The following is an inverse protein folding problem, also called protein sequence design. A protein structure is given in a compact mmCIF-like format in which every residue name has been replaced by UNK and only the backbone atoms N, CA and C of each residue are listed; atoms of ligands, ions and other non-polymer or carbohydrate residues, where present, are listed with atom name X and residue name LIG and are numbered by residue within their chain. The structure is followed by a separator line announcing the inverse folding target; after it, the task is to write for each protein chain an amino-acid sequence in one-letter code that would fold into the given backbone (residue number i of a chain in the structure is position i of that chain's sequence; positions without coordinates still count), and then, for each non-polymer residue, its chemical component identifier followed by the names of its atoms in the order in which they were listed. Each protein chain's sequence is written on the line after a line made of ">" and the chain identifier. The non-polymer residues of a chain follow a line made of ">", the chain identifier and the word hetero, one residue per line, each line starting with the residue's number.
data_IF_777623565157
#
_entry.id   IF_777623565157
#
_cell.length_a   1.000
_cell.length_b   1.000
_cell.length_c   1.000
_cell.angle_alpha   90.00
_cell.angle_beta   90.00
_cell.angle_gamma   90.00
#
_symmetry.space_group_name_H-M   'P 1'
#
loop_
_entity.id
_entity.type
_entity.pdbx_description
1 polymer ?
#
# COMPACT_ATOMS: atom_id res chain seq x y z
N UNK A 1 -18.10 2.05 16.44
CA UNK A 1 -17.40 2.86 17.14
C UNK A 1 -17.51 2.75 19.47
N UNK A 2 -18.58 2.42 20.13
CA UNK A 2 -18.75 2.21 21.54
C UNK A 2 -18.44 0.32 21.63
N UNK A 3 -19.43 -0.53 20.84
CA UNK A 3 -19.57 -1.69 20.66
C UNK A 3 -18.14 -2.78 20.41
N UNK A 4 -17.43 -1.94 19.71
CA UNK A 4 -16.05 -2.78 19.11
C UNK A 4 -14.93 -2.34 19.06
N UNK A 5 -15.16 -0.87 18.27
CA UNK A 5 -13.53 -0.26 18.21
C UNK A 5 -12.46 0.35 19.62
N UNK A 6 -13.53 0.90 20.54
CA UNK A 6 -13.23 0.76 21.84
C UNK A 6 -12.63 -0.32 22.42
N UNK A 7 -13.42 -1.60 22.97
CA UNK A 7 -13.12 -2.60 23.37
C UNK A 7 -11.50 -2.96 22.61
N UNK A 8 -11.84 -3.20 21.68
CA UNK A 8 -10.89 -3.41 20.54
C UNK A 8 -9.55 -2.31 21.28
N UNK A 9 -9.66 -1.49 21.44
CA UNK A 9 -8.58 -0.44 21.28
C UNK A 9 -7.69 -0.65 22.94
N UNK A 10 -8.54 -0.78 23.67
CA UNK A 10 -8.61 -1.25 25.04
C UNK A 10 -7.36 -2.85 25.26
N UNK A 11 -8.32 -3.88 24.69
CA UNK A 11 -7.84 -4.86 24.41
C UNK A 11 -6.20 -5.06 24.10
N UNK A 12 -6.32 -4.38 23.04
CA UNK A 12 -4.38 -4.12 22.47
C UNK A 12 -3.72 -3.18 23.32
N UNK A 13 -4.46 -2.38 24.12
CA UNK A 13 -3.82 -1.52 24.99
C UNK A 13 -3.09 -1.94 26.44
N UNK A 14 -3.88 -3.47 26.39
CA UNK A 14 -3.89 -4.07 28.17
C UNK A 14 -2.73 -5.03 27.56
N UNK A 15 -2.94 -5.35 25.97
CA UNK A 15 -1.58 -6.41 26.11
C UNK A 15 -0.61 -5.97 25.79
N UNK A 16 -0.71 -5.10 25.05
CA UNK A 16 0.78 -4.38 24.65
C UNK A 16 1.27 -3.93 25.74
N UNK A 17 0.59 -3.63 27.37
CA UNK A 17 1.00 -3.00 28.54
C UNK A 17 1.81 -4.19 28.95
N UNK A 18 1.10 -5.59 29.39
CA UNK A 18 1.47 -6.99 30.08
C UNK A 18 2.72 -7.36 28.94
N UNK A 19 2.45 -7.49 27.86
CA UNK A 19 3.90 -7.60 26.89
C UNK A 19 5.15 -6.60 27.77
N UNK A 20 5.12 -5.50 27.79
CA UNK A 20 6.12 -4.84 28.40
C UNK A 20 6.52 -5.01 29.82
N UNK A 21 5.33 -5.70 30.72
CA UNK A 21 5.79 -6.25 31.83
C UNK A 21 6.38 -7.40 32.52
N UNK A 22 6.27 -8.40 30.68
CA UNK A 22 7.21 -9.42 30.74
C UNK A 22 6.46 -10.14 31.73
N UNK A 23 4.80 -10.51 31.78
CA UNK A 23 3.77 -11.24 31.92
C UNK A 23 3.77 -12.02 31.13
N UNK A 24 4.06 -13.30 30.72
CA UNK A 24 3.67 -14.14 30.15
C UNK A 24 2.29 -14.25 29.48
N UNK A 25 2.19 -14.92 31.57
CA UNK A 25 0.75 -15.43 31.80
C UNK A 25 -0.30 -14.84 31.62
N UNK A 26 -0.06 -13.20 32.05
CA UNK A 26 -1.42 -12.70 31.59
C UNK A 26 -1.78 -12.45 30.30
N UNK A 27 -0.60 -12.01 29.34
CA UNK A 27 -0.35 -11.33 27.96
C UNK A 27 -0.96 -13.07 27.15
N UNK A 28 -0.91 -13.76 27.68
CA UNK A 28 -1.31 -15.08 27.16
C UNK A 28 -3.09 -15.57 27.25
N UNK A 29 -3.44 -14.73 28.58
CA UNK A 29 -4.72 -14.82 28.99
C UNK A 29 -5.55 -13.42 28.40
N UNK A 30 -4.92 -12.44 28.05
CA UNK A 30 -5.53 -11.45 27.81
C UNK A 30 -5.90 -11.80 26.17
N UNK A 31 -4.95 -12.21 25.67
CA UNK A 31 -4.91 -12.57 23.79
C UNK A 31 -6.37 -13.36 23.98
N UNK A 32 -5.93 -14.65 24.21
CA UNK A 32 -7.10 -15.55 24.76
C UNK A 32 -8.57 -14.99 24.58
N UNK A 33 -9.06 -13.82 25.78
CA UNK A 33 -10.19 -13.53 25.84
C UNK A 33 -10.27 -12.65 24.58
N UNK A 34 -9.40 -11.60 23.92
CA UNK A 34 -9.66 -10.79 23.04
C UNK A 34 -9.80 -11.56 22.03
N UNK A 35 -9.51 -12.61 21.18
CA UNK A 35 -9.69 -13.68 20.45
C UNK A 35 -11.01 -13.99 20.34
N UNK A 36 -11.60 -14.55 21.64
CA UNK A 36 -13.02 -14.88 22.13
C UNK A 36 -13.84 -13.75 21.23
N UNK A 37 -13.73 -12.64 21.75
CA UNK A 37 -14.08 -11.23 21.50
C UNK A 37 -14.42 -10.91 19.61
N UNK A 38 -13.21 -11.08 19.64
CA UNK A 38 -13.03 -10.73 17.76
C UNK A 38 -13.67 -12.01 17.39
N UNK A 39 -14.00 -13.13 17.41
CA UNK A 39 -14.90 -14.24 17.25
C UNK A 39 -16.47 -14.14 17.25
N UNK A 40 -16.71 -13.21 18.60
CA UNK A 40 -18.43 -12.75 18.46
C UNK A 40 -18.29 -11.78 17.90
N UNK A 41 -17.33 -10.41 17.63
CA UNK A 41 -17.63 -9.88 16.58
C UNK A 41 -17.53 -10.34 15.14
N UNK A 42 -16.96 -10.97 15.02
CA UNK A 42 -17.03 -11.29 13.54
C UNK A 42 -18.46 -12.01 13.17
N UNK A 43 -18.97 -12.85 13.91
CA UNK A 43 -20.29 -13.38 14.11
C UNK A 43 -21.25 -12.63 13.64
N UNK A 44 -21.44 -11.29 14.56
CA UNK A 44 -21.99 -9.98 14.72
C UNK A 44 -22.05 -9.18 13.30
N UNK A 45 -20.94 -8.94 12.72
CA UNK A 45 -20.89 -8.48 11.19
C UNK A 45 -21.28 -9.71 9.92
N UNK A 46 -20.94 -10.76 10.45
CA UNK A 46 -21.46 -11.64 9.34
C UNK A 46 -23.13 -11.78 9.40
N UNK A 47 -24.05 -11.77 10.15
CA UNK A 47 -25.31 -11.58 10.54
C UNK A 47 -26.02 -10.29 9.84
N UNK A 48 -24.63 -9.15 10.13
CA UNK A 48 -25.47 -7.92 10.19
C UNK A 48 -25.17 -7.53 8.14
N UNK A 49 -24.42 -8.37 7.67
CA UNK A 49 -24.10 -8.31 6.01
C UNK A 49 -24.99 -9.00 5.27
N UNK A 50 -25.60 -10.63 5.75
CA UNK A 50 -26.47 -10.98 5.25
C UNK A 50 -27.71 -10.29 5.56
N UNK A 51 -28.12 -9.52 6.30
CA UNK A 51 -29.18 -8.60 6.68
C UNK A 51 -29.06 -7.56 5.61
N UNK A 52 -28.01 -6.75 5.30
CA UNK A 52 -27.91 -5.64 4.11
C UNK A 52 -28.03 -6.77 2.80
N UNK A 53 -27.92 -7.71 2.96
CA UNK A 53 -27.30 -8.47 1.55
C UNK A 53 -29.05 -8.53 1.06
N UNK A 54 -29.57 -9.00 1.77
CA UNK A 54 -31.42 -9.27 1.63
C UNK A 54 -32.14 -8.06 1.68
N UNK A 55 -31.97 -7.30 2.23
CA UNK A 55 -32.76 -5.78 2.33
C UNK A 55 -31.79 -4.79 0.76
N UNK A 56 -30.87 -5.36 0.17
CA UNK A 56 -30.19 -4.39 -0.79
C UNK A 56 -31.04 -5.16 -2.20
N UNK A 57 -31.26 -6.54 -2.33
CA UNK A 57 -31.89 -7.08 -3.07
C UNK A 57 -33.40 -7.04 -3.60
N UNK A 58 -34.13 -6.48 -2.57
CA UNK A 58 -35.60 -5.97 -2.41
C UNK A 58 -35.28 -4.50 -2.63
N UNK A 59 -34.27 -3.38 -2.49
CA UNK A 59 -34.87 -1.98 -2.33
C UNK A 59 -34.45 -1.77 -3.86
N UNK A 60 -34.71 -0.84 -4.48
CA UNK A 60 -34.69 0.04 -5.65
C UNK A 60 -33.75 0.33 -5.71
N UNK A 61 -32.98 0.14 -6.97
CA UNK A 61 -31.61 0.64 -7.10
C UNK A 61 -31.01 2.14 -6.79
N UNK A 62 -32.30 3.20 -7.06
CA UNK A 62 -32.10 4.57 -6.61
C UNK A 62 -32.03 5.14 -5.19
N UNK A 63 -32.48 3.85 -4.87
CA UNK A 63 -32.74 4.09 -2.97
C UNK A 63 -31.68 3.47 -2.43
N UNK A 64 -31.07 2.88 -3.37
CA UNK A 64 -29.62 1.99 -2.23
C UNK A 64 -28.52 2.63 -1.48
N UNK A 65 -28.22 3.79 -1.88
CA UNK A 65 -27.01 4.80 -0.92
C UNK A 65 -26.96 4.78 0.49
N UNK A 66 -27.32 4.00 1.26
CA UNK A 66 -27.87 3.98 2.30
C UNK A 66 -27.47 2.63 3.02
N UNK A 67 -27.91 1.62 1.82
CA UNK A 67 -27.69 0.39 2.24
C UNK A 67 -26.18 -0.19 2.04
N UNK A 68 -25.66 0.46 0.51
CA UNK A 68 -24.24 0.55 0.29
C UNK A 68 -23.32 0.81 0.63
N UNK A 69 -23.52 2.29 1.73
CA UNK A 69 -22.28 3.14 2.98
C UNK A 69 -22.32 2.03 3.80
N UNK A 70 -23.74 1.20 4.48
CA UNK A 70 -23.54 0.68 5.59
C UNK A 70 -22.69 -0.77 5.37
N UNK A 71 -23.44 -1.35 3.99
CA UNK A 71 -22.30 -2.89 3.75
C UNK A 71 -20.93 -2.07 3.38
N UNK A 72 -21.02 -1.65 2.83
CA UNK A 72 -19.49 -0.82 2.95
C UNK A 72 -18.81 -0.62 4.19
N UNK A 73 -19.58 0.15 5.27
CA UNK A 73 -18.63 -0.14 6.67
C UNK A 73 -18.72 -0.99 7.57
N UNK A 74 -19.51 -2.07 7.09
CA UNK A 74 -19.47 -3.23 7.36
C UNK A 74 -18.74 -4.11 7.40
N UNK A 75 -18.35 -4.32 5.92
CA UNK A 75 -17.30 -5.04 5.01
C UNK A 75 -16.12 -4.64 6.16
N UNK A 76 -15.95 -2.97 5.71
CA UNK A 76 -13.95 -2.68 6.65
C UNK A 76 -14.12 -3.55 7.89
N UNK A 77 -15.29 -3.29 8.27
CA UNK A 77 -15.21 -3.70 9.88
C UNK A 77 -14.67 -5.08 10.21
N UNK A 78 -15.75 -5.99 9.36
CA UNK A 78 -15.62 -7.24 9.53
C UNK A 78 -13.65 -7.42 8.89
N UNK A 79 -12.90 -6.91 8.04
CA UNK A 79 -11.67 -7.08 7.56
C UNK A 79 -10.89 -6.63 9.06
N UNK A 80 -11.39 -5.54 9.85
CA UNK A 80 -10.57 -4.98 10.86
C UNK A 80 -10.98 -6.09 11.39
N UNK A 81 -11.39 -6.82 12.23
CA UNK A 81 -11.70 -7.99 12.92
C UNK A 81 -10.99 -8.91 12.56
N UNK A 82 -10.75 -9.27 11.12
CA UNK A 82 -9.99 -10.48 10.77
C UNK A 82 -8.80 -10.53 11.02
N UNK A 83 -8.53 -8.96 10.85
CA UNK A 83 -7.06 -8.71 10.55
C UNK A 83 -6.42 -8.55 12.19
N UNK A 84 -7.29 -7.96 13.17
CA UNK A 84 -6.50 -8.32 14.48
C UNK A 84 -6.69 -9.38 15.14
N UNK A 85 -7.87 -10.13 14.41
CA UNK A 85 -7.79 -12.29 14.91
C UNK A 85 -6.63 -12.54 14.56
N UNK A 86 -5.43 -12.06 13.43
CA UNK A 86 -4.35 -12.65 12.89
C UNK A 86 -3.34 -12.11 13.44
N UNK A 87 -3.63 -11.06 14.40
CA UNK A 87 -2.80 -10.47 15.32
C UNK A 87 -2.45 -11.07 16.45
N UNK A 88 -3.73 -11.53 17.16
CA UNK A 88 -3.78 -12.30 18.33
C UNK A 88 -3.24 -14.01 18.12
N UNK A 89 -3.07 -14.83 16.63
CA UNK A 89 -2.36 -15.85 16.55
C UNK A 89 -1.01 -15.50 16.96
N UNK A 90 -0.57 -16.82 17.56
CA UNK A 90 1.06 -17.32 17.63
C UNK A 90 1.48 -17.47 16.26
N UNK A 91 2.73 -17.47 15.61
CA UNK A 91 2.99 -17.54 14.69
C UNK A 91 3.18 -19.30 14.67
N UNK A 92 2.10 -20.14 13.76
CA UNK A 92 2.20 -21.12 14.31
C UNK A 92 2.54 -22.15 12.50
N UNK A 93 3.41 -22.62 13.04
CA UNK A 93 4.01 -23.57 11.56
C UNK A 93 5.44 -22.75 10.96
N UNK A 94 5.14 -22.69 9.73
CA UNK A 94 6.15 -21.83 8.78
C UNK A 94 6.45 -20.44 8.96
N UNK A 95 5.43 -20.17 9.96
CA UNK A 95 5.74 -18.36 10.07
C UNK A 95 4.69 -17.40 9.59
N UNK A 96 3.86 -18.09 8.46
CA UNK A 96 3.15 -17.23 7.59
C UNK A 96 1.89 -17.15 8.24
N UNK A 97 1.39 -15.66 8.49
CA UNK A 97 0.37 -15.28 9.13
C UNK A 97 -0.67 -15.45 7.68
N UNK A 98 -1.97 -15.67 8.37
CA UNK A 98 -3.14 -15.86 6.83
C UNK A 98 -3.56 -14.82 6.93
N UNK A 99 -3.60 -14.00 6.06
CA UNK A 99 -4.25 -12.36 6.07
C UNK A 99 -5.78 -12.59 4.98
N UNK A 100 -6.01 -13.58 4.17
CA UNK A 100 -7.17 -14.11 3.12
C UNK A 100 -8.34 -13.35 3.41
N UNK A 101 -9.18 -13.70 5.15
CA UNK A 101 -9.90 -13.75 5.31
C UNK A 101 -10.46 -11.66 5.50
N UNK A 102 -9.34 -11.06 5.72
CA UNK A 102 -9.51 -9.54 5.98
C UNK A 102 -9.07 -9.35 4.33
N UNK A 103 -8.65 -9.71 3.69
CA UNK A 103 -8.52 -9.06 2.14
C UNK A 103 -9.85 -9.59 1.35
N UNK A 104 -10.20 -10.81 1.51
CA UNK A 104 -11.61 -10.95 1.21
C UNK A 104 -12.85 -9.89 1.31
N UNK A 105 -12.74 -9.50 2.60
CA UNK A 105 -13.92 -8.53 3.10
C UNK A 105 -13.43 -6.65 2.51
N UNK A 106 -12.04 -6.86 2.12
CA UNK A 106 -11.73 -5.89 1.63
C UNK A 106 -11.61 -5.43 -0.15
N UNK A 107 -11.79 -6.76 -0.38
CA UNK A 107 -12.18 -6.69 -1.73
C UNK A 107 -13.59 -6.93 -2.56
N UNK A 108 -14.10 -6.98 -1.85
CA UNK A 108 -15.81 -7.13 -1.26
C UNK A 108 -16.04 -5.79 -0.79
N UNK A 109 -15.51 -5.10 -0.27
CA UNK A 109 -15.63 -3.58 -0.06
C UNK A 109 -15.10 -2.58 -1.41
N UNK A 110 -14.30 -2.98 -2.56
CA UNK A 110 -13.69 -1.95 -3.53
C UNK A 110 -15.05 -2.32 -4.62
N UNK A 111 -15.44 -3.81 -4.59
CA UNK A 111 -16.73 -4.05 -5.19
C UNK A 111 -18.03 -3.79 -4.99
N UNK A 112 -18.14 -3.14 -3.67
CA UNK A 112 -19.32 -2.30 -3.39
C UNK A 112 -19.31 -0.96 -3.46
N UNK A 113 -18.06 -0.35 -3.03
CA UNK A 113 -17.79 1.33 -3.30
C UNK A 113 -16.52 1.43 -3.84
N UNK A 114 -16.39 0.97 -5.16
CA UNK A 114 -15.09 1.39 -6.15
C UNK A 114 -14.43 2.85 -5.88
N UNK A 115 -15.35 3.89 -5.87
CA UNK A 115 -14.64 5.14 -5.94
C UNK A 115 -14.60 5.83 -3.94
N UNK A 116 -14.29 4.66 -3.10
CA UNK A 116 -14.40 4.67 -1.56
C UNK A 116 -12.35 4.67 -1.43
N UNK A 117 -11.27 5.53 -1.20
CA UNK A 117 -9.82 5.05 -1.03
C UNK A 117 -10.13 3.85 0.52
N UNK A 118 -10.79 3.45 1.36
CA UNK A 118 -10.55 3.64 1.99
C UNK A 118 -10.21 1.85 2.63
N UNK A 119 -11.11 1.43 1.78
CA UNK A 119 -10.52 -0.29 1.04
C UNK A 119 -9.28 -0.48 0.98
N UNK A 120 -8.96 0.26 -0.01
CA UNK A 120 -7.20 0.49 -0.47
C UNK A 120 -6.22 0.93 0.75
N UNK A 121 -6.64 1.84 1.26
CA UNK A 121 -5.84 1.63 2.24
C UNK A 121 -5.87 0.55 3.63
N UNK A 122 -7.09 -0.19 3.55
CA UNK A 122 -6.67 -1.14 4.58
C UNK A 122 -6.00 -2.45 4.21
N UNK A 123 -6.30 -2.54 2.87
CA UNK A 123 -5.22 -3.53 2.03
C UNK A 123 -4.27 -3.22 1.77
N UNK A 124 -3.83 -2.14 1.86
CA UNK A 124 -2.28 -1.70 1.90
C UNK A 124 -1.55 -2.11 3.77
N UNK A 125 -2.13 -1.57 4.51
CA UNK A 125 -2.03 -2.08 5.97
C UNK A 125 -1.71 -3.78 5.98
N UNK A 126 -2.81 -4.70 5.12
CA UNK A 126 -2.44 -6.05 5.15
C UNK A 126 -0.99 -6.28 5.06
N UNK A 127 -1.21 -5.60 3.59
CA UNK A 127 0.23 -6.47 2.74
C UNK A 127 1.44 -5.41 3.34
N UNK A 128 1.69 -4.06 3.97
CA UNK A 128 2.61 -3.66 4.72
C UNK A 128 3.00 -4.65 5.97
N UNK A 129 1.79 -5.24 6.58
CA UNK A 129 2.05 -6.37 7.74
C UNK A 129 2.51 -7.77 7.29
N UNK A 130 2.12 -8.12 5.87
CA UNK A 130 2.57 -9.39 5.09
C UNK A 130 3.94 -8.86 5.00
N UNK A 131 4.51 -7.68 4.91
CA UNK A 131 5.71 -7.74 4.08
C UNK A 131 5.61 -7.63 2.84
N UNK A 132 4.94 -7.95 2.20
CA UNK A 132 4.47 -7.02 0.84
C UNK A 132 4.64 -5.91 0.03
N UNK A 133 5.91 -5.36 0.41
CA UNK A 133 6.04 -3.87 0.61
C UNK A 133 5.65 -3.20 -0.98
N UNK A 134 5.76 -3.93 -1.95
CA UNK A 134 5.61 -2.82 -2.81
C UNK A 134 3.83 -2.89 -3.42
N UNK A 135 3.28 -3.81 -2.87
CA UNK A 135 1.85 -3.71 -2.58
C UNK A 135 0.94 -2.98 -2.06
N UNK A 136 1.97 -2.93 -0.61
CA UNK A 136 1.35 -1.98 0.47
C UNK A 136 1.49 -0.57 -0.36
N UNK A 137 2.65 -0.04 -0.86
CA UNK A 137 2.38 0.91 -1.53
C UNK A 137 2.04 1.66 -2.59
N UNK A 138 1.57 0.80 -3.61
CA UNK A 138 0.61 0.38 -4.41
C UNK A 138 -0.61 0.44 -3.81
N UNK A 139 -0.97 0.62 -2.80
CA UNK A 139 -2.53 0.04 -2.10
C UNK A 139 -2.63 1.62 -1.71
N UNK A 140 -1.80 2.23 -0.84
CA UNK A 140 -2.22 3.51 -0.44
C UNK A 140 -1.68 4.73 -1.27
N UNK A 141 -0.99 4.68 -2.28
CA UNK A 141 -1.18 5.37 -3.93
C UNK A 141 -2.70 5.57 -4.36
N UNK A 142 -3.52 3.96 -4.65
CA UNK A 142 -4.67 3.66 -4.75
C UNK A 142 -5.85 4.28 -4.19
N UNK A 143 -5.52 3.97 -2.86
CA UNK A 143 -6.66 4.86 -1.59
C UNK A 143 -6.53 6.67 -1.54
N UNK A 144 -5.46 7.23 -2.32
CA UNK A 144 -4.96 8.37 -2.39
C UNK A 144 -6.08 8.86 -3.72
N UNK A 145 -5.64 8.65 -4.66
CA UNK A 145 -6.16 8.43 -6.06
C UNK A 145 -7.23 8.02 -6.26
N UNK A 146 -8.29 7.44 -5.34
CA UNK A 146 -10.14 7.22 -5.33
C UNK A 146 -10.68 8.41 -5.32
N UNK A 147 -11.80 8.72 -5.78
CA UNK A 147 -12.92 9.70 -6.14
C UNK A 147 -13.17 9.89 -4.58
N UNK A 148 -13.33 9.45 -3.81
CA UNK A 148 -13.05 10.07 -1.95
C UNK A 148 -12.02 8.92 -1.30
N UNK A 149 -10.48 10.28 -1.46
CA UNK A 149 -9.30 9.57 -0.77
C UNK A 149 -9.53 9.24 0.89
N UNK A 150 -9.00 8.34 0.87
CA UNK A 150 -8.77 8.21 2.53
C UNK A 150 -7.58 8.85 3.30
N UNK A 151 -7.92 9.81 4.26
CA UNK A 151 -6.80 10.78 4.88
C UNK A 151 -4.97 9.96 5.63
N UNK A 152 -6.10 9.37 6.25
CA UNK A 152 -4.48 7.69 6.89
C UNK A 152 -3.83 7.70 5.71
N UNK A 153 -3.93 7.47 4.19
CA UNK A 153 -3.25 6.75 3.44
C UNK A 153 -1.89 7.43 2.97
N UNK A 154 -1.78 9.04 3.36
CA UNK A 154 -0.23 9.67 3.05
C UNK A 154 0.65 9.23 4.27
N UNK A 155 0.39 9.33 5.75
CA UNK A 155 0.81 8.99 6.11
C UNK A 155 1.51 7.57 6.48
N UNK A 156 0.93 6.62 5.95
CA UNK A 156 1.22 5.38 5.42
C UNK A 156 1.87 4.97 4.51
N UNK A 157 2.02 5.97 3.42
CA UNK A 157 2.42 5.78 2.45
C UNK A 157 4.13 6.15 2.86
N UNK A 158 3.64 7.34 3.43
CA UNK A 158 5.12 8.10 3.65
C UNK A 158 6.37 6.96 4.83
N UNK A 159 5.18 6.19 5.50
CA UNK A 159 6.17 4.94 6.35
C UNK A 159 6.55 4.12 5.65
N UNK A 160 5.79 3.59 4.69
CA UNK A 160 5.99 2.70 3.66
C UNK A 160 7.42 2.78 2.34
N UNK A 161 7.77 3.91 2.39
CA UNK A 161 8.68 4.38 1.59
C UNK A 161 9.74 4.89 2.29
N UNK A 162 9.78 4.97 3.95
CA UNK A 162 11.27 4.94 4.70
C UNK A 162 11.38 3.64 4.75
N UNK A 163 10.34 2.83 5.09
CA UNK A 163 11.18 1.10 4.83
C UNK A 163 12.04 1.02 3.94
N UNK A 164 13.08 0.47 4.21
CA UNK A 164 13.77 0.25 3.45
C UNK A 164 15.02 1.27 2.32
N UNK A 165 14.44 2.56 2.96
CA UNK A 165 15.79 3.61 2.47
C UNK A 165 16.89 3.39 2.86
N UNK A 166 17.34 2.62 3.97
CA UNK A 166 18.91 2.23 3.92
C UNK A 166 19.17 1.15 3.67
N UNK A 167 18.69 0.77 2.75
CA UNK A 167 19.55 -0.96 1.85
C UNK A 167 20.27 -0.68 0.37
N UNK A 168 21.46 -0.58 0.79
CA UNK A 168 22.38 -0.51 -0.48
C UNK A 168 21.32 -0.88 -2.16
N UNK A 169 21.55 -0.44 -3.03
CA UNK A 169 21.16 -0.75 -4.16
C UNK A 169 21.45 -1.69 -5.12
N UNK A 170 20.98 -2.54 -5.13
CA UNK A 170 20.99 -3.99 -5.65
C UNK A 170 20.98 -3.44 -7.86
N UNK A 171 22.07 -3.49 -7.99
CA UNK A 171 21.61 -2.95 -9.67
C UNK A 171 22.03 -4.21 -10.44
N UNK A 172 21.89 -5.19 -9.93
CA UNK A 172 21.93 -6.48 -10.59
C UNK A 172 20.47 -6.69 -11.67
N UNK A 173 20.42 -7.46 -12.59
CA UNK A 173 19.54 -7.69 -13.54
C UNK A 173 17.79 -8.61 -13.07
N UNK A 174 17.37 -8.21 -12.83
CA UNK A 174 15.96 -9.08 -12.03
C UNK A 174 15.27 -10.40 -12.71
N UNK A 175 15.73 -11.55 -12.23
CA UNK A 175 15.37 -12.87 -12.86
C UNK A 175 14.16 -12.93 -12.86
N UNK A 176 13.70 -12.72 -11.79
CA UNK A 176 12.37 -13.18 -11.60
C UNK A 176 11.26 -11.65 -11.33
N UNK A 177 9.58 -11.62 -11.56
CA UNK A 177 8.72 -10.73 -11.25
C UNK A 177 8.85 -9.76 -9.42
N UNK A 178 8.77 -10.85 -8.58
CA UNK A 178 8.95 -10.72 -7.13
C UNK A 178 10.21 -9.50 -7.17
N UNK A 179 11.93 -9.76 -7.66
CA UNK A 179 12.51 -9.56 -7.79
C UNK A 179 12.92 -7.84 -8.01
N UNK A 180 12.20 -8.04 -9.40
CA UNK A 180 12.07 -6.76 -10.34
C UNK A 180 11.28 -5.70 -9.74
N UNK A 181 10.47 -6.20 -9.02
CA UNK A 181 9.16 -5.13 -7.75
C UNK A 181 9.73 -4.68 -6.84
N UNK A 182 10.38 -4.91 -6.45
CA UNK A 182 11.73 -4.93 -4.89
C UNK A 182 11.96 -3.66 -5.69
N UNK A 183 13.16 -4.14 -6.75
CA UNK A 183 13.81 -2.91 -7.27
C UNK A 183 13.33 -1.05 -7.70
N UNK A 184 11.94 -1.76 -8.94
CA UNK A 184 11.72 -0.88 -9.17
C UNK A 184 10.71 -0.25 -7.69
N UNK A 185 10.44 -0.62 -6.36
CA UNK A 185 10.08 -0.18 -5.35
C UNK A 185 11.23 1.12 -4.79
N UNK A 186 12.50 -0.04 -4.74
CA UNK A 186 13.86 0.66 -4.50
C UNK A 186 14.33 2.08 -4.98
N UNK A 187 14.49 1.80 -6.83
CA UNK A 187 14.25 2.86 -7.50
C UNK A 187 13.35 3.92 -7.17
N UNK A 188 12.02 3.73 -7.16
CA UNK A 188 10.66 4.96 -6.49
C UNK A 188 11.55 5.41 -5.42
N UNK A 189 11.79 4.73 -4.40
CA UNK A 189 12.32 5.52 -2.59
C UNK A 189 13.07 5.79 -3.04
N UNK A 190 14.54 5.61 -4.11
CA UNK A 190 15.45 6.74 -4.22
C UNK A 190 15.44 7.99 -5.10
N UNK A 191 14.24 7.92 -5.77
CA UNK A 191 14.05 8.62 -6.42
C UNK A 191 12.90 9.79 -5.57
N UNK A 192 12.41 9.59 -5.25
CA UNK A 192 11.05 10.13 -4.27
C UNK A 192 11.75 10.48 -2.63
N UNK A 193 12.63 9.96 -2.31
CA UNK A 193 13.23 10.25 -1.18
C UNK A 193 14.38 11.16 -0.82
N UNK A 194 14.91 11.68 -2.00
CA UNK A 194 15.71 12.85 -2.18
C UNK A 194 15.20 13.98 -2.44
N UNK A 195 13.68 14.01 -2.11
CA UNK A 195 13.15 15.19 -1.93
C UNK A 195 13.43 15.65 -0.07
N UNK A 196 13.28 14.53 0.46
CA UNK A 196 13.55 14.47 2.28
C UNK A 196 14.91 15.03 3.01
N UNK A 197 15.95 14.64 2.07
CA UNK A 197 17.43 14.69 3.09
C UNK A 197 17.87 16.10 2.00
N UNK A 198 18.18 17.06 2.77
CA UNK A 198 18.88 18.00 2.21
C UNK A 198 19.78 18.08 1.75
N UNK A 199 19.86 18.54 0.36
CA UNK A 199 21.17 17.95 -0.51
C UNK A 199 22.45 18.21 -0.58
N UNK A 200 22.40 19.84 0.32
CA UNK A 200 23.77 20.23 0.70
C UNK A 200 24.56 19.24 1.50
N UNK A 201 25.46 18.84 0.90
CA UNK A 201 26.40 17.99 1.26
C UNK A 201 26.62 16.71 1.95
N UNK A 202 24.97 16.10 2.00
CA UNK A 202 24.93 14.66 2.80
C UNK A 202 25.88 13.62 1.62
N UNK A 203 26.62 13.07 2.18
CA UNK A 203 27.75 11.82 1.31
C UNK A 203 26.77 11.04 0.90
N UNK A 204 25.37 10.49 1.56
CA UNK A 204 24.45 9.61 1.38
C UNK A 204 23.91 10.04 -0.21
N UNK A 205 23.72 11.33 -0.15
CA UNK A 205 22.93 12.14 -1.88
C UNK A 205 23.82 11.77 -2.61
N UNK A 206 25.03 12.11 -2.30
CA UNK A 206 25.74 12.53 -3.83
C UNK A 206 25.76 10.29 -4.58
N UNK A 207 25.90 9.68 -3.02
CA UNK A 207 26.25 7.97 -3.43
C UNK A 207 24.75 7.90 -4.50
N UNK A 208 23.58 8.20 -3.82
CA UNK A 208 22.29 8.22 -4.22
C UNK A 208 22.18 8.50 -6.28
N UNK A 209 22.85 9.74 -6.15
CA UNK A 209 23.00 10.16 -7.67
C UNK A 209 23.65 9.77 -8.28
N UNK A 210 24.89 8.98 -7.71
CA UNK A 210 25.41 7.90 -8.99
C UNK A 210 25.11 6.99 -8.73
N UNK A 211 24.39 6.34 -8.46
CA UNK A 211 23.75 4.60 -8.47
C UNK A 211 22.43 5.07 -8.90
N UNK A 212 22.00 5.95 -9.39
CA UNK A 212 20.28 6.05 -10.15
C UNK A 212 20.82 6.00 -11.59
N UNK A 213 21.76 6.28 -12.43
CA UNK A 213 21.68 5.93 -13.27
C UNK A 213 21.62 4.42 -13.70
N UNK A 214 22.29 3.88 -13.38
CA UNK A 214 23.07 2.35 -13.87
C UNK A 214 21.53 1.64 -13.26
N UNK A 215 21.00 2.07 -11.73
CA UNK A 215 19.70 1.47 -11.59
C UNK A 215 18.40 1.76 -12.11
N UNK A 216 18.47 2.21 -12.95
CA UNK A 216 16.89 3.15 -13.90
C UNK A 216 17.62 2.38 -15.30
N UNK A 217 18.49 1.86 -15.81
CA UNK A 217 18.77 1.31 -16.69
C UNK A 217 18.84 -0.45 -16.50
N UNK A 218 19.03 -0.81 -15.69
CA UNK A 218 18.70 -1.97 -15.32
C UNK A 218 17.63 -2.38 -14.96
N UNK A 219 16.75 -1.63 -14.56
CA UNK A 219 15.30 -1.73 -13.90
C UNK A 219 14.47 -1.89 -15.02
N UNK A 220 14.51 -1.03 -16.15
CA UNK A 220 14.20 -0.88 -17.61
C UNK A 220 14.23 -2.50 -18.47
N UNK A 221 15.76 -2.68 -18.52
CA UNK A 221 16.26 -3.64 -19.21
C UNK A 221 15.26 -5.18 -18.28
N UNK A 222 15.12 -5.01 -17.25
CA UNK A 222 14.76 -5.95 -17.03
C UNK A 222 13.32 -5.64 -16.86
N UNK A 223 12.62 -5.25 -16.69
CA UNK A 223 11.07 -5.23 -17.22
C UNK A 223 10.78 -5.00 -18.60
N UNK A 224 11.77 -5.51 -19.30
CA UNK A 224 11.45 -5.51 -20.98
C UNK A 224 11.90 -6.69 -20.74
N UNK A 225 12.92 -7.59 -20.20
CA UNK A 225 13.08 -9.04 -20.37
C UNK A 225 11.88 -10.37 -19.49
N UNK A 226 11.52 -9.80 -18.55
CA UNK A 226 10.30 -10.42 -17.76
C UNK A 226 9.11 -10.31 -18.75
N UNK A 227 8.89 -9.07 -19.34
CA UNK A 227 7.86 -8.77 -20.58
C UNK A 227 8.00 -10.01 -21.41
N UNK A 228 9.11 -9.79 -22.54
CA UNK A 228 9.29 -10.61 -23.50
C UNK A 228 9.13 -12.06 -22.59
N UNK A 229 9.10 -12.38 -21.97
CA UNK A 229 9.16 -13.90 -21.11
C UNK A 229 8.25 -14.42 -20.67
N UNK A 230 7.20 -13.78 -20.50
CA UNK A 230 5.89 -13.54 -20.10
C UNK A 230 6.03 -13.81 -18.34
N UNK A 231 7.28 -13.31 -17.37
CA UNK A 231 7.19 -13.58 -16.22
C UNK A 231 6.72 -12.37 -15.25
N UNK A 232 6.08 -11.53 -16.24
CA UNK A 232 5.20 -10.83 -15.64
C UNK A 232 3.55 -10.50 -15.90
N UNK A 233 2.55 -10.34 -15.21
CA UNK A 233 1.13 -10.54 -15.47
C UNK A 233 0.72 -8.83 -15.31
N UNK A 234 -0.32 -9.10 -16.24
CA UNK A 234 -1.14 -7.92 -16.62
C UNK A 234 -0.95 -6.63 -15.53
N UNK A 235 -1.75 -7.77 -14.45
CA UNK A 235 -1.70 -7.00 -13.03
C UNK A 235 -0.38 -6.36 -12.22
N UNK A 236 0.59 -6.85 -12.48
CA UNK A 236 2.18 -6.40 -12.05
C UNK A 236 2.19 -5.32 -13.32
N UNK A 237 1.97 -5.28 -14.22
CA UNK A 237 2.39 -4.15 -14.89
C UNK A 237 1.81 -2.75 -15.09
N UNK A 238 0.13 -3.18 -14.38
CA UNK A 238 -1.01 -2.11 -14.19
C UNK A 238 -0.45 -1.66 -12.62
N UNK A 239 0.26 -2.37 -11.81
CA UNK A 239 0.42 -1.68 -10.74
C UNK A 239 2.04 -0.90 -10.80
N UNK A 240 2.84 -1.05 -11.44
CA UNK A 240 3.70 -0.03 -11.84
C UNK A 240 3.18 1.21 -12.80
N UNK A 241 2.71 1.03 -13.65
CA UNK A 241 1.45 2.16 -14.57
C UNK A 241 1.02 3.48 -13.25
N UNK A 242 0.43 2.69 -12.85
CA UNK A 242 -0.02 3.13 -11.64
C UNK A 242 0.98 4.08 -10.35
N UNK A 243 1.99 3.32 -9.49
CA UNK A 243 3.03 3.98 -9.08
C UNK A 243 3.60 5.15 -9.89
N UNK A 244 3.92 4.72 -11.26
CA UNK A 244 4.45 5.96 -12.09
C UNK A 244 3.73 6.94 -12.28
N UNK A 245 2.08 6.91 -12.62
CA UNK A 245 1.03 7.50 -12.76
C UNK A 245 0.94 9.15 -11.07
N UNK A 246 0.93 8.21 -10.56
CA UNK A 246 1.49 8.91 -9.07
C UNK A 246 2.28 10.04 -8.68
N UNK A 247 3.63 9.10 -8.93
CA UNK A 247 4.73 9.98 -8.71
C UNK A 247 4.55 11.18 -9.64
N UNK A 248 4.33 11.24 -10.79
CA UNK A 248 4.33 12.27 -11.98
C UNK A 248 3.13 13.37 -11.28
N UNK A 249 2.09 13.06 -10.68
CA UNK A 249 0.86 13.76 -10.19
C UNK A 249 1.25 14.46 -9.17
N UNK A 250 1.55 13.49 -8.16
CA UNK A 250 2.39 14.31 -7.15
C UNK A 250 2.77 15.49 -7.02
N UNK A 251 3.95 15.46 -8.17
CA UNK A 251 5.67 16.44 -8.08
C UNK A 251 4.62 17.44 -8.90
N UNK A 252 3.90 17.50 -9.57
CA UNK A 252 2.83 18.39 -10.02
C UNK A 252 2.33 19.31 -8.89
N UNK A 253 1.68 19.07 -8.14
CA UNK A 253 0.89 19.07 -7.16
C UNK A 253 1.80 19.94 -6.02
N UNK A 254 2.99 19.38 -5.42
CA UNK A 254 4.18 20.00 -4.64
C UNK A 254 4.64 20.88 -4.75
N UNK A 255 4.87 21.19 -6.14
CA UNK A 255 5.35 22.36 -6.79
C UNK A 255 4.87 23.51 -6.33
N UNK A 256 3.68 23.72 -6.62
CA UNK A 256 2.97 25.13 -6.27
C UNK A 256 2.94 25.46 -4.89
N UNK A 257 2.68 24.59 -3.87
CA UNK A 257 2.57 24.84 -2.14
C UNK A 257 3.98 25.05 -1.58
N UNK A 258 5.26 25.19 -1.83
CA UNK A 258 6.48 24.88 -1.73
C UNK A 258 7.13 26.04 -1.92
N UNK A 259 7.06 27.10 -2.87
CA UNK A 259 7.86 28.26 -3.08
C UNK A 259 7.55 29.24 -2.51
N UNK A 260 8.00 29.21 -0.91
CA UNK A 260 7.97 30.06 0.38
C UNK A 260 9.43 30.46 0.40
N UNK A 261 10.01 31.41 -0.28
CA UNK A 261 11.09 32.43 -0.01
C UNK A 261 12.03 31.96 1.02
N UNK A 262 13.14 31.55 0.63
CA UNK A 262 14.84 31.40 1.37
C UNK A 262 15.23 30.28 0.82
N UNK A 263 16.22 30.68 -0.33
CA UNK A 263 17.46 29.63 -0.62
C UNK A 263 16.27 28.63 -2.31
N UNK A 264 15.60 29.24 -3.06
CA UNK A 264 14.89 28.66 -3.92
C UNK A 264 15.49 28.33 -5.33
N UNK A 265 16.77 29.06 -6.24
CA UNK A 265 17.05 28.47 -7.18
C UNK A 265 17.92 27.34 -7.33
N UNK A 266 19.53 27.04 -6.57
CA UNK A 266 19.39 25.73 -6.66
C UNK A 266 18.44 24.14 -6.21
N UNK A 267 17.99 24.74 -5.20
CA UNK A 267 16.90 23.66 -4.65
C UNK A 267 16.10 23.95 -5.61
N UNK A 268 15.61 24.13 -6.33
CA UNK A 268 14.64 24.82 -7.36
C UNK A 268 15.04 23.55 -9.01
N UNK A 269 16.37 23.57 -9.38
CA UNK A 269 17.04 22.93 -10.30
C UNK A 269 17.41 21.67 -9.84
N UNK A 270 17.50 21.14 -8.84
CA UNK A 270 17.68 19.94 -8.38
C UNK A 270 16.51 19.63 -8.37
N UNK A 271 15.28 20.11 -8.02
CA UNK A 271 14.35 19.43 -7.96
C UNK A 271 13.23 19.07 -9.10
N UNK A 272 13.43 19.97 -10.10
CA UNK A 272 13.23 19.90 -11.40
C UNK A 272 13.73 18.93 -12.27
N UNK A 273 15.37 18.79 -11.87
CA UNK A 273 16.23 17.93 -12.54
C UNK A 273 15.49 16.35 -12.06
N UNK A 274 15.52 16.12 -10.85
CA UNK A 274 14.43 14.97 -10.59
C UNK A 274 13.16 14.62 -10.91
N UNK A 275 12.52 15.66 -11.16
CA UNK A 275 10.94 15.46 -11.92
C UNK A 275 11.35 15.03 -13.24
N UNK A 276 12.31 15.78 -13.86
CA UNK A 276 12.18 15.29 -15.05
C UNK A 276 12.96 13.93 -15.38
N UNK A 277 13.37 13.61 -14.71
CA UNK A 277 14.07 12.39 -13.80
C UNK A 277 12.93 11.11 -13.68
N UNK A 278 12.40 11.26 -13.22
CA UNK A 278 10.90 11.02 -12.71
C UNK A 278 10.19 10.54 -14.02
N UNK A 279 9.72 11.85 -14.65
CA UNK A 279 8.96 11.61 -15.43
C UNK A 279 9.89 10.71 -16.57
N UNK A 280 10.74 11.04 -16.76
CA UNK A 280 11.39 10.46 -18.11
C UNK A 280 11.66 9.06 -17.92
N UNK A 281 12.21 8.20 -16.80
CA UNK A 281 12.04 6.83 -16.02
C UNK A 281 10.46 6.39 -15.72
N UNK A 282 9.99 7.14 -15.30
CA UNK A 282 8.62 6.28 -15.53
C UNK A 282 7.74 6.70 -16.73
N UNK A 283 8.11 7.72 -17.93
CA UNK A 283 8.14 7.25 -19.13
C UNK A 283 8.74 5.92 -19.79
N UNK A 284 9.52 6.15 -19.89
CA UNK A 284 10.58 4.50 -19.88
C UNK A 284 9.96 3.28 -19.85
N UNK A 285 9.84 3.33 -18.58
CA UNK A 285 8.79 1.79 -18.45
C UNK A 285 8.00 1.98 -18.37
N UNK A 286 6.56 2.93 -18.51
CA UNK A 286 5.70 3.20 -19.36
C UNK A 286 5.57 2.51 -21.15
N UNK A 287 6.84 3.50 -21.37
CA UNK A 287 6.61 3.16 -23.02
C UNK A 287 7.30 1.16 -23.41
N UNK A 288 8.03 0.96 -22.30
CA UNK A 288 8.70 -0.27 -22.54
C UNK A 288 7.35 -1.61 -22.19
N UNK A 289 6.60 -1.09 -21.06
CA UNK A 289 5.08 -1.83 -20.60
C UNK A 289 4.39 -1.86 -21.91
N UNK A 290 3.45 -0.74 -22.55
CA UNK A 290 2.63 -0.34 -23.42
C UNK A 290 3.39 -1.19 -25.09
N UNK A 291 4.55 -1.20 -25.22
CA UNK A 291 4.90 -1.94 -26.22
C UNK A 291 5.06 -3.41 -26.34
N UNK A 292 5.05 -3.99 -24.64
CA UNK A 292 4.86 -5.43 -24.66
C UNK A 292 3.12 -5.95 -24.74
N UNK A 293 2.60 -4.71 -23.81
CA UNK A 293 0.59 -5.13 -23.78
C UNK A 293 0.42 -4.74 -25.82
N UNK A 294 0.91 -4.48 -26.35
CA UNK A 294 0.38 -3.94 -27.60
C UNK A 294 0.72 -5.48 -28.46
N UNK A 295 1.87 -5.83 -28.48
CA UNK A 295 2.43 -7.09 -28.83
C UNK A 295 1.49 -8.73 -28.15
N UNK A 296 0.47 -8.26 -27.53
CA UNK A 296 0.04 -9.30 -26.50
C UNK A 296 -1.02 -8.87 -27.10
N UNK A 297 -1.80 -8.20 -27.03
CA UNK A 297 -3.37 -7.68 -27.82
C UNK A 297 -3.65 -8.32 -29.03
N UNK A 298 -2.40 -8.20 -30.16
CA UNK A 298 -2.25 -8.38 -31.31
C UNK A 298 -2.16 -10.13 -31.99
N UNK A 299 -1.83 -10.77 -30.87
CA UNK A 299 -2.19 -12.29 -30.50
C UNK A 299 -3.26 -12.89 -30.84
#
# INVERSE_FOLDING_TARGET
>A
KACFYNPIREFRGKIARSQRQGDAKATKQLSRTFAIFLDDAAGFYMGLLQSLEAKRRKEDPTSRTLTVKATLGALIYAGDIARYRVQCEDSQGDGKKNWDRARTCYHMAIQVAPWSGNPHNQLGVVAFQAEEDFEAVYRYMRAMLAEEPFGSATENLARALRKGMDEAPDISTAATAPEFLARFLHLYRMIHGLERTQLRGDPKANTVLRSLPPLVRTTASSLSALCKNGQLTDEDLLKVFVVCIFGMSTYSISSQARLGKSNAALSGEIAVLQRLSCIAVSFSLLRAAWGVYEKRVER
#
